data_IF_481479828203
#
_entry.id   IF_481479828203
#
_cell.length_a   1.000
_cell.length_b   1.000
_cell.length_c   1.000
_cell.angle_alpha   90.00
_cell.angle_beta   90.00
_cell.angle_gamma   90.00
#
_symmetry.space_group_name_H-M   'P 1'
#
loop_
_entity.id
_entity.type
_entity.pdbx_description
1 polymer ?
#
# COMPACT_ATOMS: atom_id res chain seq x y z
N UNK A 1 -22.34 -20.91 -11.21
CA UNK A 1 -22.54 -19.56 -9.68
C UNK A 1 -24.05 -19.92 -9.16
N UNK A 2 -24.87 -20.27 -9.27
CA UNK A 2 -26.42 -20.99 -8.45
C UNK A 2 -25.94 -21.86 -7.52
N UNK A 3 -24.90 -23.08 -7.94
CA UNK A 3 -24.80 -24.21 -6.53
C UNK A 3 -23.42 -23.52 -5.57
N UNK A 4 -23.35 -22.58 -5.70
CA UNK A 4 -22.57 -21.46 -4.64
C UNK A 4 -23.79 -20.55 -3.67
N UNK A 5 -24.41 -19.89 -4.78
CA UNK A 5 -25.61 -19.29 -3.92
C UNK A 5 -27.04 -20.10 -3.36
N UNK A 6 -26.41 -21.36 -3.32
CA UNK A 6 -27.99 -22.13 -2.54
C UNK A 6 -26.72 -22.54 -1.12
N UNK A 7 -25.79 -22.67 -1.17
CA UNK A 7 -24.53 -22.77 -0.58
C UNK A 7 -24.32 -21.98 0.55
N UNK A 8 -24.29 -20.46 -0.08
CA UNK A 8 -24.56 -19.62 0.64
C UNK A 8 -25.82 -18.96 1.31
N UNK A 9 -26.98 -19.54 0.82
CA UNK A 9 -28.18 -19.22 1.41
C UNK A 9 -28.42 -20.39 2.69
N UNK A 10 -27.81 -21.30 2.21
CA UNK A 10 -27.92 -22.36 3.21
C UNK A 10 -26.95 -22.35 4.41
N UNK A 11 -25.78 -21.93 4.43
CA UNK A 11 -24.75 -21.06 5.07
C UNK A 11 -25.59 -20.33 6.63
N UNK A 12 -26.30 -19.16 5.72
CA UNK A 12 -27.08 -18.01 6.22
C UNK A 12 -28.28 -18.25 7.14
N UNK A 13 -29.01 -19.49 6.65
CA UNK A 13 -29.93 -19.61 7.05
C UNK A 13 -29.09 -21.30 8.70
N UNK A 14 -28.53 -21.42 8.52
CA UNK A 14 -27.57 -22.45 9.69
C UNK A 14 -26.95 -21.24 10.48
N UNK A 15 -26.37 -20.00 9.98
CA UNK A 15 -26.06 -19.32 10.83
C UNK A 15 -26.88 -18.58 12.41
N UNK A 16 -28.01 -18.40 11.10
CA UNK A 16 -29.57 -17.57 11.95
C UNK A 16 -29.88 -18.92 12.78
N UNK A 17 -30.29 -20.48 12.60
CA UNK A 17 -30.62 -20.90 13.90
C UNK A 17 -29.46 -21.17 14.62
N UNK A 18 -28.24 -21.31 14.55
CA UNK A 18 -27.30 -21.28 15.41
C UNK A 18 -27.34 -19.93 16.61
N UNK A 19 -27.59 -18.87 15.76
CA UNK A 19 -27.89 -17.68 16.80
C UNK A 19 -28.93 -17.72 17.62
N UNK A 20 -30.09 -18.34 16.96
CA UNK A 20 -31.61 -18.89 17.67
C UNK A 20 -31.24 -19.52 19.30
N UNK A 21 -30.47 -20.23 19.42
CA UNK A 21 -30.31 -20.88 20.30
C UNK A 21 -28.54 -19.80 21.57
N UNK A 22 -28.57 -18.65 21.03
CA UNK A 22 -27.74 -18.18 21.79
C UNK A 22 -28.06 -17.62 22.91
N UNK A 23 -27.71 -16.82 23.95
CA UNK A 23 -28.75 -16.54 25.19
C UNK A 23 -28.82 -14.79 24.94
N UNK A 24 -29.90 -14.28 25.00
CA UNK A 24 -29.83 -12.14 25.35
C UNK A 24 -28.65 -11.98 25.19
N UNK A 25 -27.89 -12.59 26.32
CA UNK A 25 -26.87 -11.91 26.89
C UNK A 25 -25.08 -12.14 25.88
N UNK A 26 -25.15 -12.85 24.70
CA UNK A 26 -24.14 -13.14 23.80
C UNK A 26 -24.43 -11.64 23.11
N UNK A 27 -25.75 -11.30 22.94
CA UNK A 27 -26.06 -10.08 22.05
C UNK A 27 -26.21 -8.51 22.46
N UNK A 28 -25.84 -8.91 24.14
CA UNK A 28 -25.52 -7.47 24.48
C UNK A 28 -24.26 -7.31 25.73
N UNK A 29 -23.68 -8.53 25.37
CA UNK A 29 -22.72 -8.63 26.04
C UNK A 29 -21.28 -7.60 25.22
N UNK A 30 -21.21 -7.96 23.71
CA UNK A 30 -20.23 -7.51 22.63
C UNK A 30 -19.63 -8.93 22.78
N UNK A 31 -20.27 -10.12 22.05
CA UNK A 31 -19.35 -11.41 22.07
C UNK A 31 -19.90 -11.71 20.72
N UNK A 32 -21.17 -11.05 20.58
CA UNK A 32 -21.72 -11.06 18.78
C UNK A 32 -20.71 -10.26 17.84
N UNK A 33 -20.45 -9.39 18.40
CA UNK A 33 -19.93 -8.08 17.90
C UNK A 33 -18.20 -8.40 17.77
N UNK A 34 -17.89 -9.39 18.67
CA UNK A 34 -15.86 -9.97 18.34
C UNK A 34 -15.75 -10.80 17.38
N UNK A 35 -17.44 -12.03 17.62
CA UNK A 35 -17.14 -12.52 15.68
C UNK A 35 -16.99 -11.61 14.85
N UNK A 36 -17.59 -10.19 14.44
CA UNK A 36 -17.83 -9.63 13.45
C UNK A 36 -16.96 -8.91 13.26
N UNK A 37 -15.78 -8.58 14.23
CA UNK A 37 -14.49 -8.13 14.38
C UNK A 37 -13.39 -8.70 14.13
N UNK A 38 -13.45 -10.15 14.29
CA UNK A 38 -12.30 -11.57 13.80
C UNK A 38 -12.80 -11.89 12.17
N UNK A 39 -14.15 -11.76 11.37
CA UNK A 39 -14.68 -11.68 10.84
C UNK A 39 -14.05 -10.60 9.34
N UNK A 40 -14.00 -9.29 10.16
CA UNK A 40 -13.74 -7.74 9.26
C UNK A 40 -12.83 -8.55 8.33
N UNK A 41 -11.60 -8.31 9.65
CA UNK A 41 -10.25 -8.37 8.65
C UNK A 41 -9.82 -9.23 8.03
N UNK A 42 -9.96 -10.58 7.78
CA UNK A 42 -9.48 -11.82 6.77
C UNK A 42 -10.60 -11.02 5.67
N UNK A 43 -11.78 -10.59 5.61
CA UNK A 43 -12.80 -10.15 4.88
C UNK A 43 -12.08 -8.76 3.64
N UNK A 44 -11.79 -7.54 4.44
CA UNK A 44 -11.43 -6.85 3.78
C UNK A 44 -9.68 -7.60 3.34
N UNK A 45 -8.86 -8.12 3.80
CA UNK A 45 -7.56 -8.28 3.22
C UNK A 45 -8.13 -9.02 1.67
N UNK A 46 -8.66 -10.36 1.74
CA UNK A 46 -9.51 -10.49 0.62
C UNK A 46 -10.22 -9.74 -0.66
N UNK A 47 -10.57 -8.38 0.24
CA UNK A 47 -11.39 -7.21 -1.08
C UNK A 47 -9.98 -6.69 -1.67
N UNK A 48 -9.18 -6.36 -0.45
CA UNK A 48 -7.88 -5.90 -1.26
C UNK A 48 -6.97 -6.60 -2.18
N UNK A 49 -6.67 -7.67 -2.01
CA UNK A 49 -5.92 -9.09 -2.38
C UNK A 49 -6.65 -8.74 -3.81
N UNK A 50 -8.40 -8.85 -4.37
CA UNK A 50 -9.09 -9.04 -4.93
C UNK A 50 -8.62 -7.45 -6.12
N UNK A 51 -8.88 -6.38 -5.84
CA UNK A 51 -8.78 -5.12 -5.93
C UNK A 51 -7.18 -4.97 -6.58
N UNK A 52 -6.29 -5.72 -5.51
CA UNK A 52 -4.87 -5.57 -6.61
C UNK A 52 -4.80 -6.60 -7.93
N UNK A 53 -5.64 -7.93 -7.85
CA UNK A 53 -5.59 -8.29 -9.03
C UNK A 53 -6.33 -7.82 -10.05
N UNK A 54 -7.02 -7.04 -10.04
CA UNK A 54 -8.16 -6.42 -11.51
C UNK A 54 -7.52 -5.11 -11.52
N UNK A 55 -7.10 -4.42 -10.67
CA UNK A 55 -6.11 -3.41 -11.08
C UNK A 55 -5.20 -3.52 -12.03
N UNK A 56 -4.11 -4.82 -11.36
CA UNK A 56 -3.07 -5.48 -12.45
C UNK A 56 -3.50 -5.67 -13.72
N UNK A 57 -4.94 -6.42 -13.71
CA UNK A 57 -5.19 -6.84 -15.41
C UNK A 57 -5.92 -5.62 -15.95
N UNK A 58 -6.54 -4.54 -15.07
CA UNK A 58 -7.19 -3.40 -16.37
C UNK A 58 -6.63 -2.44 -16.68
N UNK A 59 -5.41 -1.64 -15.88
CA UNK A 59 -4.01 -1.13 -16.22
C UNK A 59 -3.24 -1.99 -17.20
N UNK A 60 -3.13 -3.07 -17.07
CA UNK A 60 -2.35 -3.77 -17.82
C UNK A 60 -0.96 -3.52 -17.83
N UNK A 61 -0.75 -3.46 -15.67
CA UNK A 61 0.62 -3.29 -15.07
C UNK A 61 1.99 -3.78 -15.51
N UNK A 62 2.71 -3.15 -16.72
CA UNK A 62 3.85 -3.44 -17.32
C UNK A 62 5.30 -2.26 -16.75
N UNK A 63 6.42 -2.83 -16.90
CA UNK A 63 8.11 -2.23 -16.89
C UNK A 63 8.05 -1.38 -17.99
N UNK A 64 7.38 -1.46 -18.86
CA UNK A 64 7.42 -0.56 -19.90
C UNK A 64 6.40 0.57 -20.24
N UNK A 65 6.93 1.63 -20.52
CA UNK A 65 6.78 2.96 -20.75
C UNK A 65 7.26 3.35 -21.55
N UNK A 66 6.47 3.83 -22.73
CA UNK A 66 7.01 4.88 -23.94
C UNK A 66 6.97 6.01 -23.45
N UNK A 67 7.99 7.16 -24.78
CA UNK A 67 7.70 8.58 -24.68
C UNK A 67 6.41 8.62 -25.55
N UNK A 68 5.52 7.83 -26.11
CA UNK A 68 4.38 8.06 -26.23
C UNK A 68 3.16 8.01 -25.29
N UNK A 69 3.71 6.87 -24.61
CA UNK A 69 2.86 6.67 -23.63
C UNK A 69 2.72 7.67 -22.89
N UNK A 70 3.63 8.62 -22.60
CA UNK A 70 3.58 9.49 -21.36
C UNK A 70 3.07 10.89 -22.16
N UNK A 71 3.53 11.20 -23.35
CA UNK A 71 2.67 12.72 -24.11
C UNK A 71 1.64 12.82 -24.96
N UNK A 72 1.54 11.30 -25.19
CA UNK A 72 0.53 11.56 -26.42
C UNK A 72 -1.09 10.76 -25.56
N UNK A 73 -0.67 9.77 -24.46
CA UNK A 73 -1.87 9.09 -24.68
C UNK A 73 -1.66 8.95 -22.80
N UNK A 74 -2.87 8.06 -22.07
CA UNK A 74 -3.17 8.68 -20.60
C UNK A 74 -2.48 7.46 -19.81
N UNK A 75 -1.95 6.74 -20.84
CA UNK A 75 -0.89 5.60 -19.98
C UNK A 75 0.21 5.30 -19.47
N UNK A 76 0.42 5.95 -19.25
CA UNK A 76 1.76 6.78 -18.33
C UNK A 76 1.51 7.07 -17.10
N UNK A 77 0.59 7.86 -16.91
CA UNK A 77 -0.60 8.15 -15.91
C UNK A 77 -1.30 7.15 -15.39
N UNK A 78 -1.96 6.23 -15.74
CA UNK A 78 -3.07 5.09 -15.91
C UNK A 78 -1.65 4.23 -14.94
N UNK A 79 -0.39 3.62 -15.79
CA UNK A 79 0.32 2.98 -14.90
C UNK A 79 0.47 3.63 -13.72
N UNK A 80 0.95 4.85 -13.56
CA UNK A 80 1.60 5.35 -12.25
C UNK A 80 0.32 4.73 -11.34
N UNK A 81 -0.50 5.28 -11.59
CA UNK A 81 -1.95 5.13 -10.91
C UNK A 81 -2.01 3.90 -9.99
N UNK A 82 -1.52 3.02 -10.90
CA UNK A 82 -2.35 1.50 -10.47
C UNK A 82 -1.31 0.93 -9.77
N UNK A 83 0.10 1.59 -9.69
CA UNK A 83 0.94 0.92 -9.10
C UNK A 83 0.87 1.49 -7.66
N UNK A 84 0.55 3.29 -7.10
CA UNK A 84 0.40 3.76 -6.20
C UNK A 84 -0.76 2.76 -5.43
N UNK A 85 -2.22 3.07 -6.20
CA UNK A 85 -3.23 2.02 -5.66
C UNK A 85 -2.43 0.70 -5.09
N UNK A 86 -2.32 0.06 -5.92
CA UNK A 86 -1.57 -1.28 -5.31
C UNK A 86 -0.42 -1.18 -4.35
N UNK A 87 0.05 -0.45 -4.50
CA UNK A 87 1.17 0.23 -2.88
C UNK A 87 0.40 0.02 -1.60
N UNK A 88 -0.19 1.22 -1.87
CA UNK A 88 -1.49 1.61 -0.48
C UNK A 88 -2.75 0.20 -0.14
N UNK A 89 -2.76 -0.38 -1.11
CA UNK A 89 -3.92 -1.68 -0.56
C UNK A 89 -2.72 -2.90 -0.07
N UNK A 90 -1.42 -3.02 -0.35
CA UNK A 90 0.10 -3.70 0.25
C UNK A 90 -0.42 -3.21 1.28
N UNK A 91 -0.13 -1.63 1.99
CA UNK A 91 0.31 -1.28 2.99
C UNK A 91 -0.69 -1.84 4.21
N UNK A 92 -2.25 -1.52 3.32
CA UNK A 92 -3.68 -1.79 4.25
C UNK A 92 -3.24 -3.44 4.52
N UNK A 93 -3.28 -4.60 3.92
CA UNK A 93 -2.84 -5.64 3.74
C UNK A 93 -2.18 -5.98 5.04
N UNK A 94 -0.93 -5.35 5.30
CA UNK A 94 0.00 -5.60 6.08
C UNK A 94 -0.02 -5.16 7.60
N UNK A 95 -0.98 -4.23 7.41
CA UNK A 95 -1.61 -3.70 9.08
C UNK A 95 -2.87 -4.44 9.47
N UNK A 96 -3.53 -5.04 8.30
CA UNK A 96 -4.80 -6.20 8.58
C UNK A 96 -4.30 -7.41 9.00
N UNK A 97 -3.50 -8.10 8.50
CA UNK A 97 -2.14 -9.17 9.24
C UNK A 97 -1.85 -9.25 10.18
N UNK A 98 -1.26 -7.86 10.92
CA UNK A 98 -0.98 -7.60 12.24
C UNK A 98 -2.13 -7.77 13.05
N UNK A 99 -3.49 -7.24 12.78
CA UNK A 99 -4.93 -7.22 13.32
C UNK A 99 -5.20 -8.93 13.77
N UNK A 100 -5.05 -9.37 12.26
CA UNK A 100 -5.29 -10.84 12.30
C UNK A 100 -4.37 -11.76 13.23
N UNK A 101 -3.47 -11.48 13.31
CA UNK A 101 -2.31 -12.19 13.90
C UNK A 101 -2.33 -11.92 15.82
N UNK A 102 -2.84 -10.06 15.89
CA UNK A 102 -3.29 -10.10 17.50
C UNK A 102 -4.37 -10.55 18.07
N UNK A 103 -5.64 -10.39 17.09
CA UNK A 103 -6.81 -10.74 17.53
C UNK A 103 -7.04 -12.71 17.71
N UNK A 104 -5.78 -13.23 16.98
CA UNK A 104 -5.84 -14.63 17.62
C UNK A 104 -5.29 -14.75 18.80
N UNK A 105 -5.00 -13.96 19.52
CA UNK A 105 -4.06 -14.51 20.70
C UNK A 105 -4.02 -13.49 21.68
N UNK A 106 -4.55 -12.33 21.33
CA UNK A 106 -5.59 -11.26 22.45
C UNK A 106 -6.06 -11.67 23.36
N UNK A 107 -6.21 -11.44 24.57
CA UNK A 107 -7.41 -11.35 26.02
C UNK A 107 -9.01 -10.98 25.31
N UNK A 108 -9.41 -11.88 25.79
CA UNK A 108 -11.08 -11.95 25.45
C UNK A 108 -11.61 -10.28 25.99
N UNK A 109 -10.61 -9.86 26.92
CA UNK A 109 -11.08 -8.19 27.50
C UNK A 109 -10.87 -7.34 26.16
N UNK A 110 -9.93 -7.67 25.71
CA UNK A 110 -9.22 -6.87 24.81
C UNK A 110 -10.01 -6.88 23.20
N UNK A 111 -10.17 -8.05 22.65
CA UNK A 111 -10.99 -8.58 22.05
C UNK A 111 -12.80 -7.68 21.81
N UNK A 112 -12.99 -7.74 23.56
CA UNK A 112 -14.56 -7.12 23.56
C UNK A 112 -14.68 -5.57 23.21
N UNK A 113 -12.76 -5.26 24.15
CA UNK A 113 -12.89 -4.02 23.61
C UNK A 113 -12.71 -3.08 22.04
N UNK A 114 -11.92 -4.07 21.60
CA UNK A 114 -12.14 -4.15 19.71
C UNK A 114 -13.47 -4.01 19.08
N UNK A 115 -13.96 -4.91 20.02
CA UNK A 115 -15.29 -5.49 19.10
C UNK A 115 -16.30 -4.21 19.00
N UNK A 116 -16.19 -3.43 20.08
CA UNK A 116 -16.97 -2.19 20.16
C UNK A 116 -16.71 -1.21 18.98
N UNK A 117 -16.15 -1.22 18.31
CA UNK A 117 -15.31 -0.28 17.04
C UNK A 117 -15.25 -1.09 15.88
N UNK A 118 -16.24 -2.22 15.83
CA UNK A 118 -16.77 -2.85 14.56
C UNK A 118 -17.29 -1.48 13.95
N UNK A 119 -17.98 -0.88 14.02
CA UNK A 119 -19.05 0.11 13.35
C UNK A 119 -18.52 1.00 12.41
N UNK A 120 -17.10 1.85 12.84
CA UNK A 120 -16.48 2.31 12.45
C UNK A 120 -15.66 2.04 12.03
N UNK A 121 -14.71 0.13 12.50
CA UNK A 121 -14.11 -0.42 11.29
C UNK A 121 -14.46 -0.59 9.60
N UNK A 122 -16.06 -1.04 9.86
CA UNK A 122 -16.76 -1.36 8.42
C UNK A 122 -16.75 0.07 7.88
N UNK A 123 -16.95 0.96 8.22
CA UNK A 123 -16.85 2.61 7.58
C UNK A 123 -15.56 2.21 6.36
N UNK A 124 -14.63 1.95 7.50
CA UNK A 124 -13.22 1.97 6.66
C UNK A 124 -13.09 0.67 5.47
N UNK A 125 -13.98 -0.21 6.11
CA UNK A 125 -13.92 -1.46 5.03
C UNK A 125 -14.59 -0.99 3.64
N UNK A 126 -15.92 -0.26 3.64
CA UNK A 126 -16.82 0.11 2.62
C UNK A 126 -15.93 1.14 1.55
N UNK A 127 -14.40 1.64 2.14
CA UNK A 127 -13.59 2.10 1.31
C UNK A 127 -13.35 0.80 -0.13
N UNK A 128 -12.80 -0.16 0.57
CA UNK A 128 -12.71 -1.25 -0.86
C UNK A 128 -14.14 -1.44 -1.07
N UNK A 129 -15.17 -1.65 -0.51
CA UNK A 129 -16.12 -1.67 -1.12
C UNK A 129 -16.26 -0.30 -2.93
N UNK A 130 -16.17 0.53 -2.12
CA UNK A 130 -16.09 2.00 -3.53
C UNK A 130 -15.44 1.29 -4.80
N UNK A 131 -13.89 1.24 -4.15
CA UNK A 131 -13.14 0.91 -5.27
C UNK A 131 -13.16 -0.47 -6.24
N UNK A 132 -13.73 -1.59 -5.51
CA UNK A 132 -14.79 -2.60 -6.10
C UNK A 132 -16.07 -2.33 -7.31
N UNK A 133 -16.48 -1.38 -6.46
CA UNK A 133 -17.99 -1.08 -7.43
C UNK A 133 -17.37 -0.35 -8.56
N UNK A 134 -16.15 0.81 -8.45
CA UNK A 134 -16.02 1.65 -9.74
C UNK A 134 -15.01 0.61 -10.99
N UNK A 135 -14.33 -0.46 -10.38
CA UNK A 135 -13.70 -1.53 -10.89
C UNK A 135 -15.39 -2.26 -11.62
N UNK A 136 -16.42 -2.50 -10.99
CA UNK A 136 -17.03 -3.30 -11.31
C UNK A 136 -18.12 -2.45 -13.10
N UNK A 137 -18.28 -1.40 -12.53
CA UNK A 137 -19.06 -0.07 -13.05
C UNK A 137 -17.74 0.39 -14.05
N UNK A 138 -16.70 -0.56 -14.59
CA UNK A 138 -15.50 0.15 -15.52
C UNK A 138 -15.06 1.94 -14.73
N UNK A 139 -15.38 2.54 -14.11
CA UNK A 139 -15.27 3.94 -13.80
C UNK A 139 -14.11 3.86 -13.10
N UNK A 140 -12.80 2.69 -12.68
CA UNK A 140 -11.88 3.18 -12.25
C UNK A 140 -10.60 3.46 -13.13
N UNK A 141 -10.78 5.09 -12.91
CA UNK A 141 -9.32 5.35 -13.92
C UNK A 141 -8.60 6.36 -12.91
N UNK A 142 -7.08 6.67 -13.79
CA UNK A 142 -6.50 7.58 -13.42
C UNK A 142 -6.91 9.09 -12.57
N UNK A 143 -7.84 9.68 -12.56
CA UNK A 143 -8.35 10.91 -11.75
C UNK A 143 -9.32 9.96 -10.43
N UNK A 144 -9.61 9.27 -10.14
CA UNK A 144 -10.24 8.64 -8.81
C UNK A 144 -9.67 9.14 -7.75
N UNK A 145 -9.53 9.99 -7.08
CA UNK A 145 -8.90 10.06 -5.71
C UNK A 145 -8.79 8.75 -4.76
N UNK A 146 -7.41 8.59 -4.21
CA UNK A 146 -7.67 7.83 -3.24
C UNK A 146 -7.13 8.25 -1.73
N UNK A 147 -7.85 9.57 -1.77
CA UNK A 147 -8.04 9.69 0.21
C UNK A 147 -8.14 9.46 0.97
N UNK A 148 -9.45 8.59 0.13
CA UNK A 148 -10.68 8.33 1.04
C UNK A 148 -9.59 6.80 1.88
N UNK A 149 -9.18 5.69 0.94
CA UNK A 149 -8.08 4.12 1.05
C UNK A 149 -7.36 5.02 2.01
N UNK A 150 -6.41 6.43 1.83
CA UNK A 150 -5.53 6.30 2.67
C UNK A 150 -6.10 7.29 4.04
N UNK A 151 -7.08 7.68 4.30
CA UNK A 151 -7.81 7.84 5.54
C UNK A 151 -8.23 6.59 6.01
N UNK A 152 -8.37 5.64 5.21
CA UNK A 152 -8.42 4.17 6.10
C UNK A 152 -7.50 3.56 6.68
N UNK A 153 -6.18 3.85 5.33
CA UNK A 153 -5.22 3.12 5.97
C UNK A 153 -4.60 3.75 7.84
N UNK A 154 -4.38 5.31 7.54
CA UNK A 154 -4.17 6.11 8.88
C UNK A 154 -5.29 5.76 9.83
N UNK A 155 -6.48 4.94 9.68
CA UNK A 155 -7.13 4.75 10.36
C UNK A 155 -6.87 3.77 11.38
N UNK A 156 -6.46 2.57 10.20
CA UNK A 156 -6.08 1.44 10.66
C UNK A 156 -4.88 1.41 11.45
N UNK A 157 -3.79 2.14 11.08
CA UNK A 157 -2.51 2.15 11.69
C UNK A 157 -2.12 3.01 12.92
N UNK A 158 -3.80 3.47 13.47
CA UNK A 158 -3.69 4.47 14.70
C UNK A 158 -4.23 3.84 15.40
N UNK A 159 -5.33 2.48 14.94
CA UNK A 159 -6.37 1.81 15.91
C UNK A 159 -5.21 0.47 16.43
N UNK A 160 -4.28 0.27 15.38
CA UNK A 160 -3.28 -1.03 15.73
C UNK A 160 -2.18 0.22 16.87
N UNK A 161 -1.90 1.12 16.65
CA UNK A 161 -0.82 1.68 17.34
C UNK A 161 -1.52 2.16 18.80
N UNK A 162 -2.53 2.00 19.13
CA UNK A 162 -3.40 2.44 20.19
C UNK A 162 -3.75 0.99 21.11
N UNK A 163 -3.85 0.09 20.45
CA UNK A 163 -4.93 -1.29 21.16
C UNK A 163 -3.81 -2.53 20.96
N UNK A 164 -2.92 -2.17 20.06
CA UNK A 164 -2.51 -3.50 19.90
C UNK A 164 -1.23 -3.81 19.35
N UNK A 165 -0.13 -2.51 19.60
CA UNK A 165 0.80 -2.33 19.21
C UNK A 165 1.89 -3.34 20.35
N UNK A 166 1.01 -3.90 21.57
CA UNK A 166 2.17 -4.72 22.42
C UNK A 166 1.52 -6.22 22.39
N UNK A 167 0.66 -6.86 21.47
CA UNK A 167 0.37 -7.83 20.98
C UNK A 167 1.14 -8.91 20.14
N UNK A 168 1.45 -10.22 20.00
CA UNK A 168 2.28 -10.65 19.66
C UNK A 168 1.77 -10.71 17.90
N UNK A 169 3.61 -10.08 17.72
CA UNK A 169 3.81 -10.64 15.70
C UNK A 169 3.71 -11.72 15.08
N UNK A 170 3.38 -11.93 14.13
CA UNK A 170 3.29 -13.17 13.34
C UNK A 170 4.70 -12.45 12.71
N UNK A 171 6.29 -12.67 12.93
CA UNK A 171 7.39 -11.74 12.17
C UNK A 171 7.36 -12.37 10.47
N UNK A 172 6.84 -13.91 10.72
CA UNK A 172 6.97 -14.10 9.43
C UNK A 172 6.34 -13.53 7.98
N UNK A 173 4.92 -13.36 8.78
CA UNK A 173 3.99 -12.36 7.98
C UNK A 173 3.93 -11.35 7.65
N UNK A 174 4.83 -10.53 8.72
CA UNK A 174 5.58 -9.31 8.70
C UNK A 174 6.83 -9.18 8.13
N UNK A 175 7.39 -9.70 7.92
CA UNK A 175 8.69 -9.78 6.82
C UNK A 175 7.86 -10.10 5.41
N UNK A 176 7.47 -10.87 5.28
CA UNK A 176 6.34 -11.46 3.92
C UNK A 176 5.33 -10.26 3.65
N UNK A 177 5.04 -9.32 4.23
CA UNK A 177 4.10 -8.08 3.75
C UNK A 177 5.48 -6.79 3.83
N UNK A 178 6.36 -6.58 4.46
CA UNK A 178 7.46 -5.76 4.55
C UNK A 178 7.90 -5.70 2.58
N UNK A 179 8.45 -6.76 2.42
CA UNK A 179 9.02 -7.55 1.24
C UNK A 179 8.02 -7.23 -0.18
N UNK A 180 6.84 -7.01 0.11
CA UNK A 180 5.78 -7.05 -0.67
C UNK A 180 5.22 -5.65 -0.89
N UNK A 181 5.32 -4.80 0.00
CA UNK A 181 5.43 -3.66 0.32
C UNK A 181 7.01 -2.93 -0.43
N UNK A 182 7.57 -3.33 -0.22
CA UNK A 182 8.85 -2.40 -0.82
C UNK A 182 8.85 -2.97 -2.15
N UNK A 183 8.90 -3.88 -2.85
CA UNK A 183 8.39 -4.24 -3.97
C UNK A 183 7.78 -3.42 -4.91
N UNK A 184 6.78 -3.76 -4.16
CA UNK A 184 5.40 -2.51 -4.69
C UNK A 184 5.59 -1.04 -4.96
N UNK A 185 6.56 -0.49 -4.06
CA UNK A 185 6.90 0.82 -3.82
C UNK A 185 7.98 0.77 -5.59
N UNK A 186 9.19 0.00 -5.10
CA UNK A 186 10.02 -0.22 -5.80
C UNK A 186 9.40 0.08 -7.52
N UNK A 187 8.59 -0.39 -7.84
CA UNK A 187 7.29 -0.52 -8.47
C UNK A 187 6.83 0.70 -9.30
N UNK A 188 6.46 1.62 -8.05
CA UNK A 188 5.63 2.87 -8.07
C UNK A 188 6.86 3.78 -8.72
N UNK A 189 7.83 3.87 -7.78
CA UNK A 189 8.78 4.66 -8.19
C UNK A 189 9.87 4.69 -9.69
N UNK A 190 9.66 3.18 -9.87
CA UNK A 190 10.49 2.78 -10.88
C UNK A 190 9.58 3.51 -12.38
N UNK A 191 8.32 3.43 -12.03
CA UNK A 191 7.44 4.09 -13.22
C UNK A 191 7.50 5.63 -13.30
N UNK A 192 7.73 6.46 -11.85
CA UNK A 192 7.45 7.48 -12.04
C UNK A 192 9.20 8.11 -11.96
N UNK A 193 9.94 7.65 -11.83
CA UNK A 193 11.16 7.97 -12.51
C UNK A 193 11.56 7.55 -13.81
N UNK A 194 10.83 6.71 -14.72
CA UNK A 194 11.06 7.02 -15.94
C UNK A 194 9.80 8.17 -16.48
N UNK A 195 9.23 8.25 -15.73
CA UNK A 195 7.80 8.94 -16.56
C UNK A 195 8.95 11.00 -16.35
N UNK A 196 9.05 11.01 -15.12
CA UNK A 196 9.63 12.44 -14.95
C UNK A 196 11.23 12.52 -15.73
N UNK A 197 12.17 11.32 -16.52
CA UNK A 197 13.29 11.27 -16.99
C UNK A 197 12.59 11.44 -18.61
N UNK A 198 11.31 11.23 -18.84
CA UNK A 198 10.94 11.66 -20.24
C UNK A 198 9.91 13.12 -20.45
N UNK A 199 9.84 13.47 -18.99
CA UNK A 199 9.00 15.03 -18.97
C UNK A 199 10.13 15.83 -18.64
N UNK A 200 11.27 15.32 -18.72
CA UNK A 200 12.18 16.23 -18.42
C UNK A 200 12.95 16.82 -19.79
N UNK A 201 12.89 18.32 -19.80
CA UNK A 201 13.65 18.76 -21.21
C UNK A 201 14.33 18.41 -22.10
N UNK A 202 14.34 17.90 -23.45
CA UNK A 202 15.52 17.41 -24.23
C UNK A 202 16.94 18.25 -23.57
N UNK A 203 18.08 17.35 -23.40
CA UNK A 203 19.16 18.00 -23.53
C UNK A 203 19.83 18.43 -21.91
N UNK A 204 18.77 18.31 -21.07
CA UNK A 204 19.41 18.78 -19.69
C UNK A 204 19.63 17.37 -18.72
N UNK A 205 20.17 16.43 -19.27
CA UNK A 205 20.36 15.53 -18.74
C UNK A 205 21.43 15.40 -18.19
N UNK A 206 21.86 15.99 -17.86
CA UNK A 206 23.36 17.04 -16.61
C UNK A 206 22.61 17.69 -15.95
N UNK A 207 21.27 18.22 -15.48
CA UNK A 207 20.99 18.73 -14.56
C UNK A 207 21.11 18.33 -13.49
N UNK A 208 21.02 18.81 -11.97
CA UNK A 208 21.25 17.92 -10.76
C UNK A 208 19.71 17.04 -10.76
N UNK A 209 18.37 18.13 -11.21
CA UNK A 209 17.09 17.15 -10.96
C UNK A 209 17.25 15.49 -11.63
N UNK A 210 17.92 15.92 -13.15
CA UNK A 210 18.30 14.51 -13.99
C UNK A 210 19.27 13.24 -12.56
N UNK A 211 20.41 13.98 -12.31
CA UNK A 211 21.74 13.65 -11.49
C UNK A 211 20.71 12.42 -10.14
N UNK A 212 19.96 13.46 -9.52
CA UNK A 212 19.00 12.83 -8.08
C UNK A 212 18.35 11.39 -8.73
N UNK A 213 17.81 11.85 -10.09
CA UNK A 213 16.62 10.62 -10.38
C UNK A 213 17.47 9.48 -11.31
N UNK A 214 18.63 9.91 -11.09
CA UNK A 214 19.58 8.88 -11.63
C UNK A 214 20.19 7.81 -10.39
N UNK A 215 20.42 8.25 -9.06
CA UNK A 215 20.72 8.11 -7.83
C UNK A 215 19.44 7.47 -7.74
N UNK A 216 17.92 8.20 -7.31
CA UNK A 216 16.76 7.73 -7.13
C UNK A 216 16.56 6.31 -7.85
N UNK A 217 17.04 6.14 -9.32
CA UNK A 217 17.18 4.51 -10.01
C UNK A 217 17.80 3.39 -9.50
N UNK A 218 19.09 4.23 -9.07
CA UNK A 218 20.34 2.90 -8.65
C UNK A 218 19.90 2.36 -7.44
N UNK A 219 19.37 3.17 -6.30
CA UNK A 219 19.32 3.00 -5.25
C UNK A 219 17.54 1.62 -5.12
N UNK A 220 16.91 2.44 -5.90
CA UNK A 220 15.57 1.98 -6.20
C UNK A 220 15.36 0.49 -6.76
N UNK A 221 16.82 -0.20 -7.58
CA UNK A 221 16.80 -1.33 -7.98
C UNK A 221 18.11 -2.16 -7.24
N UNK A 222 18.61 -1.42 -6.11
CA UNK A 222 19.36 -2.22 -5.15
C UNK A 222 18.64 -2.83 -4.02
N UNK A 223 17.43 -1.63 -3.83
CA UNK A 223 16.41 -2.52 -2.67
C UNK A 223 15.59 -3.28 -3.78
N UNK A 224 14.89 -3.53 -4.70
CA UNK A 224 14.27 -3.97 -5.33
C UNK A 224 15.10 -5.74 -5.58
N UNK A 225 16.33 -5.89 -5.60
CA UNK A 225 17.32 -6.64 -5.48
C UNK A 225 17.21 -7.52 -4.03
N UNK A 226 17.19 -6.17 -3.13
CA UNK A 226 17.57 -7.40 -1.21
C UNK A 226 16.22 -7.36 -1.35
N UNK A 227 15.32 -6.90 -1.66
CA UNK A 227 13.39 -7.09 -1.34
C UNK A 227 13.83 -8.67 -2.33
N UNK A 228 13.94 -8.92 -3.19
CA UNK A 228 13.41 -10.16 -3.83
C UNK A 228 14.92 -11.61 -3.43
N UNK A 229 15.75 -11.11 -2.27
CA UNK A 229 16.29 -12.06 -2.11
C UNK A 229 15.98 -12.36 -1.09
N UNK A 230 15.36 -11.52 -0.17
CA UNK A 230 14.51 -11.61 1.23
C UNK A 230 13.26 -12.70 0.80
N UNK A 231 12.57 -12.01 -0.13
CA UNK A 231 11.25 -13.18 -0.92
C UNK A 231 12.00 -14.43 -0.90
N UNK A 232 13.00 -14.76 -1.68
CA UNK A 232 13.53 -16.55 -1.68
C UNK A 232 13.75 -16.98 -0.39
N UNK A 233 13.97 -16.13 0.56
CA UNK A 233 14.79 -17.02 1.75
C UNK A 233 13.70 -17.09 2.85
N UNK A 234 12.39 -16.32 2.26
CA UNK A 234 10.98 -16.39 3.16
C UNK A 234 10.68 -18.20 3.31
N UNK A 235 10.28 -18.36 4.87
CA UNK A 235 9.86 -19.62 4.98
C UNK A 235 8.13 -19.89 4.19
N UNK A 236 8.54 -20.57 3.27
CA UNK A 236 7.36 -20.53 2.25
C UNK A 236 5.85 -21.59 2.83
N UNK A 237 4.48 -20.95 3.06
CA UNK A 237 3.86 -21.52 4.02
C UNK A 237 3.27 -22.61 3.46
N UNK A 238 3.91 -23.11 2.30
CA UNK A 238 3.21 -24.62 2.01
C UNK A 238 2.89 -25.30 3.47
N UNK A 239 2.00 -25.77 3.53
CA UNK A 239 1.32 -27.04 5.03
C UNK A 239 2.06 -27.85 5.05
N UNK A 240 3.02 -28.80 4.22
CA UNK A 240 4.03 -29.41 4.82
C UNK A 240 5.37 -28.83 5.06
N UNK A 241 5.63 -27.80 5.49
CA UNK A 241 6.86 -26.85 5.65
C UNK A 241 7.27 -27.27 7.62
N UNK A 242 7.97 -27.68 7.72
CA UNK A 242 8.66 -27.95 9.34
C UNK A 242 9.50 -26.70 9.65
N UNK A 243 9.57 -25.66 9.08
CA UNK A 243 10.05 -24.56 8.99
C UNK A 243 9.64 -23.87 10.45
N UNK A 244 11.17 -23.66 11.44
CA UNK A 244 10.61 -22.96 12.35
C UNK A 244 10.06 -21.14 11.86
N UNK A 245 9.32 -20.55 12.81
CA UNK A 245 9.16 -19.50 12.84
C UNK A 245 9.87 -18.45 12.80
N UNK A 246 10.25 -17.60 11.94
CA UNK A 246 11.23 -16.29 11.97
C UNK A 246 10.72 -16.07 13.49
N UNK A 247 12.02 -15.68 13.72
CA UNK A 247 12.39 -14.72 15.31
C UNK A 247 12.59 -13.23 14.47
N UNK A 248 11.97 -12.35 14.59
CA UNK A 248 12.45 -11.05 14.48
C UNK A 248 12.02 -10.23 16.18
N UNK A 249 13.28 -9.81 16.47
CA UNK A 249 13.47 -8.68 17.74
C UNK A 249 12.87 -7.52 17.15
N UNK A 250 12.12 -6.74 18.57
CA UNK A 250 11.31 -5.73 18.16
C UNK A 250 12.31 -4.36 17.51
N UNK A 251 13.71 -4.60 17.75
CA UNK A 251 13.96 -3.25 16.72
C UNK A 251 14.46 -3.81 15.73
N UNK A 252 14.44 -5.46 15.23
CA UNK A 252 14.52 -5.21 13.57
C UNK A 252 13.41 -5.33 13.47
N UNK A 253 11.67 -5.55 14.01
CA UNK A 253 10.44 -5.24 13.58
C UNK A 253 10.30 -3.09 13.32
N UNK A 254 10.95 -2.49 14.14
CA UNK A 254 10.77 -0.88 14.14
C UNK A 254 11.78 -0.94 12.83
N UNK A 255 13.05 -1.50 12.53
CA UNK A 255 13.80 -0.64 11.23
C UNK A 255 12.86 -0.89 10.16
N UNK A 256 12.45 -2.90 9.88
CA UNK A 256 11.50 -2.78 8.97
C UNK A 256 10.62 -1.62 8.62
N UNK A 257 9.73 -1.48 9.56
CA UNK A 257 8.53 -0.49 9.75
C UNK A 257 8.94 1.06 8.97
N UNK A 258 9.74 1.49 9.98
CA UNK A 258 10.54 2.36 9.36
C UNK A 258 11.44 2.40 7.74
N UNK A 259 11.71 1.28 7.19
CA UNK A 259 12.14 1.14 6.00
C UNK A 259 10.95 1.19 4.97
N UNK A 260 9.96 0.68 5.67
CA UNK A 260 8.69 0.59 5.00
C UNK A 260 8.11 1.62 4.97
N UNK A 261 8.11 2.86 5.76
CA UNK A 261 7.56 3.97 5.72
C UNK A 261 8.40 5.08 4.74
N UNK A 262 10.04 4.72 4.93
CA UNK A 262 10.75 5.76 4.13
C UNK A 262 10.09 5.61 2.49
N UNK A 263 10.50 4.29 1.97
CA UNK A 263 10.44 3.77 0.75
C UNK A 263 8.62 4.42 0.08
N UNK A 264 7.91 4.46 1.41
CA UNK A 264 6.81 4.91 0.56
C UNK A 264 7.18 6.46 0.61
N UNK A 265 7.41 7.16 1.34
CA UNK A 265 7.71 8.33 1.18
C UNK A 265 8.26 8.84 -0.06
N UNK A 266 9.57 7.90 -0.17
CA UNK A 266 9.98 8.65 -1.53
C UNK A 266 8.91 8.49 -3.17
N UNK A 267 8.17 7.47 -3.15
CA UNK A 267 7.43 7.00 -4.17
C UNK A 267 6.01 8.16 -3.82
N UNK A 268 5.62 8.14 -2.64
CA UNK A 268 4.66 9.39 -2.63
C UNK A 268 4.98 11.12 -2.91
N UNK A 269 6.18 11.53 -2.62
CA UNK A 269 7.06 12.45 -3.11
C UNK A 269 7.05 12.15 -4.65
N UNK A 270 7.60 11.45 -5.22
CA UNK A 270 8.41 11.37 -6.96
C UNK A 270 6.47 11.46 -7.82
N UNK A 271 5.98 10.69 -6.87
CA UNK A 271 4.07 10.71 -7.97
C UNK A 271 3.96 12.09 -7.88
N UNK A 272 3.91 12.69 -6.68
CA UNK A 272 3.40 14.24 -6.64
C UNK A 272 4.61 14.70 -7.66
N UNK A 273 5.59 14.89 -7.76
CA UNK A 273 6.65 15.78 -8.81
C UNK A 273 6.15 15.12 -10.20
N UNK A 274 6.14 14.04 -10.74
CA UNK A 274 4.70 13.44 -11.73
C UNK A 274 3.77 14.08 -11.98
N UNK A 275 2.83 13.97 -11.10
CA UNK A 275 1.16 15.11 -11.39
C UNK A 275 2.02 16.41 -11.42
N UNK A 276 2.70 16.77 -10.81
CA UNK A 276 3.06 18.66 -11.22
C UNK A 276 3.38 18.40 -12.51
N UNK A 277 4.66 17.76 -13.08
CA UNK A 277 5.55 17.89 -14.11
C UNK A 277 4.45 17.34 -15.23
N UNK A 278 3.28 16.32 -15.09
CA UNK A 278 2.49 16.17 -16.24
C UNK A 278 1.23 17.74 -16.05
N UNK A 279 1.22 18.03 -15.04
CA UNK A 279 0.39 19.80 -15.47
C UNK A 279 0.68 20.76 -16.36
N UNK A 280 2.39 20.92 -15.78
CA UNK A 280 3.20 21.78 -16.47
C UNK A 280 3.22 21.69 -17.87
N UNK A 281 3.68 20.61 -18.10
CA UNK A 281 3.77 19.95 -19.90
C UNK A 281 2.33 20.38 -20.32
N UNK A 282 1.50 19.71 -19.89
CA UNK A 282 -0.13 20.28 -20.70
C UNK A 282 -0.15 21.64 -20.66
N UNK A 283 0.20 22.86 -20.36
CA UNK A 283 0.66 24.23 -20.44
C UNK A 283 1.65 24.82 -21.22
N UNK A 284 2.74 23.81 -21.96
CA UNK A 284 3.78 23.79 -22.59
C UNK A 284 2.98 23.65 -24.18
N UNK A 285 3.35 23.79 -25.05
CA UNK A 285 3.32 23.99 -26.75
C UNK A 285 4.21 22.92 -26.73
N UNK A 286 4.05 21.61 -27.96
CA UNK A 286 5.15 20.87 -28.88
C UNK A 286 5.51 19.84 -27.71
N UNK A 287 4.92 19.40 -26.35
CA UNK A 287 6.10 18.65 -26.13
C UNK A 287 6.89 18.45 -25.78
N UNK A 288 7.55 19.85 -25.36
CA UNK A 288 9.10 20.70 -25.26
C UNK A 288 9.91 20.00 -24.14
N UNK A 289 9.26 19.62 -22.95
CA UNK A 289 9.48 19.37 -21.53
C UNK A 289 10.03 19.87 -20.95
N UNK A 290 9.46 19.70 -19.02
CA UNK A 290 9.47 20.49 -18.54
C UNK A 290 11.29 21.44 -18.31
N UNK A 291 11.27 22.22 -17.53
CA UNK A 291 12.66 22.61 -17.17
C UNK A 291 13.07 22.12 -16.30
N UNK A 292 14.51 22.19 -15.78
CA UNK A 292 15.31 21.83 -14.65
C UNK A 292 14.75 22.10 -13.26
N UNK A 293 14.71 23.29 -13.49
CA UNK A 293 14.39 24.24 -12.52
C UNK A 293 12.90 24.31 -12.27
N UNK A 294 11.78 24.52 -12.56
CA UNK A 294 10.57 23.85 -12.48
C UNK A 294 10.32 22.74 -11.82
N UNK A 295 11.20 21.33 -12.17
CA UNK A 295 11.13 19.83 -11.78
C UNK A 295 11.45 19.68 -10.32
N UNK A 296 12.64 20.76 -9.54
CA UNK A 296 12.94 21.23 -8.76
C UNK A 296 12.04 21.70 -7.73
N UNK A 297 11.50 22.83 -8.08
CA UNK A 297 10.51 23.41 -7.69
C UNK A 297 9.22 22.64 -7.19
N UNK A 298 8.88 21.95 -7.96
CA UNK A 298 7.26 20.73 -8.01
C UNK A 298 8.40 19.56 -6.88
N UNK A 299 9.81 19.09 -6.84
CA UNK A 299 10.24 18.49 -6.20
C UNK A 299 10.29 19.24 -4.54
N UNK A 300 10.51 20.54 -4.48
CA UNK A 300 10.50 20.63 -3.02
C UNK A 300 8.94 20.87 -2.95
N UNK A 301 7.66 21.43 -3.36
CA UNK A 301 6.89 21.16 -3.25
C UNK A 301 6.26 19.83 -2.56
N UNK A 302 6.43 18.69 -3.06
CA UNK A 302 6.20 17.25 -2.91
C UNK A 302 6.70 16.69 -1.76
N UNK A 303 7.99 16.98 -1.49
CA UNK A 303 8.38 16.97 0.01
C UNK A 303 8.25 17.35 1.00
N UNK A 304 7.60 18.57 1.18
CA UNK A 304 7.28 19.72 2.05
C UNK A 304 5.88 18.87 2.59
N UNK A 305 4.98 18.52 1.46
CA UNK A 305 3.54 17.69 1.42
C UNK A 305 3.83 16.53 1.92
N UNK A 306 5.18 15.68 1.80
CA UNK A 306 4.73 14.19 2.52
C UNK A 306 5.77 14.33 3.78
N UNK A 307 6.51 14.94 3.50
CA UNK A 307 7.83 14.96 5.08
C UNK A 307 7.39 15.96 5.82
N UNK A 308 6.69 17.26 5.58
CA UNK A 308 6.51 18.37 6.48
C UNK A 308 7.54 18.77 7.66
N UNK A 309 7.20 18.57 8.53
CA UNK A 309 8.03 19.08 9.67
C UNK A 309 9.45 18.61 9.74
N UNK A 310 9.61 17.52 8.79
CA UNK A 310 10.56 16.51 8.50
C UNK A 310 11.69 17.22 7.21
N UNK A 311 10.75 17.74 6.62
CA UNK A 311 11.58 18.10 5.41
C UNK A 311 12.87 18.70 5.25
N UNK A 312 13.51 18.20 4.53
CA UNK A 312 14.84 18.78 4.16
C UNK A 312 15.52 19.18 3.17
N UNK A 313 13.93 18.76 2.26
CA UNK A 313 14.35 19.30 0.65
C UNK A 313 14.43 17.60 0.05
N UNK A 314 14.29 17.78 -1.28
CA UNK A 314 13.92 16.93 -2.38
C UNK A 314 15.91 15.74 -2.45
N UNK A 315 17.08 16.67 -2.44
CA UNK A 315 17.78 16.37 -2.55
C UNK A 315 18.94 15.50 -1.05
N UNK A 316 18.38 15.92 0.16
CA UNK A 316 18.76 15.07 1.32
C UNK A 316 17.29 14.02 1.38
N UNK A 317 16.23 14.36 1.51
CA UNK A 317 15.14 13.45 2.00
C UNK A 317 14.80 12.42 1.36
N UNK A 318 14.65 12.26 -0.34
CA UNK A 318 14.70 11.33 -1.06
C UNK A 318 16.18 10.93 -1.34
N UNK A 319 17.20 11.02 -1.31
CA UNK A 319 18.90 10.39 -1.15
C UNK A 319 19.02 9.47 0.43
N UNK A 320 18.26 9.92 1.44
CA UNK A 320 18.97 9.57 2.81
C UNK A 320 17.56 8.43 3.20
N UNK A 321 16.32 8.60 2.10
CA UNK A 321 15.35 7.15 2.56
C UNK A 321 16.00 5.64 2.25
N UNK A 322 16.79 5.63 0.94
CA UNK A 322 17.38 4.00 0.42
C UNK A 322 18.75 3.78 1.42
N UNK A 323 19.43 4.58 2.85
CA UNK A 323 20.49 4.12 3.63
C UNK A 323 21.96 3.90 2.97
N UNK A 324 22.31 5.21 2.98
CA UNK A 324 24.06 4.37 2.41
C UNK A 324 24.10 4.19 4.51
N UNK A 325 23.82 4.85 5.01
CA UNK A 325 24.43 4.33 6.40
C UNK A 325 24.07 3.22 7.35
N UNK A 326 22.96 2.62 6.91
CA UNK A 326 22.25 1.80 7.72
C UNK A 326 21.45 0.36 7.43
N UNK A 327 21.73 0.14 5.53
CA UNK A 327 21.46 -1.43 5.30
C UNK A 327 22.92 -2.15 4.69
N UNK A 328 23.58 -3.02 5.74
CA UNK A 328 23.76 -4.53 5.70
C UNK A 328 24.93 -4.67 6.99
#
# INVERSE_FOLDING_TARGET
>A
MELRKLDVAQANVHVSLLQSFMPDTFLKTGDSDAILAVLLVPRAISKAELLISHVRDKFDVTDTITRDDVFKTHRGAQVSYANNLIMLLNILIGVLHQFESALKTCSVELLLKISTLVPEMAIHEKALDYFIDMLRKDQLDETVSMDFLEKSLNYFQQLYSVHLVNEKVNCTHLMADQVKLALSSCDSIQVDITRLKMLLQPGEEKSEFSILLRDLETCNNDTRMCAKKIRRRLPQNDGNSTASPLMCPKEIQNILLDCGINIVRVSKSLHHVALGAMVQEAVLSNNEGVKPKQMEELAYEATDKVYGKEDSGPYECLRYCFGVDYCF
#
